data_IF_460423007194
#
_entry.id   IF_460423007194
#
_cell.length_a   1.000
_cell.length_b   1.000
_cell.length_c   1.000
_cell.angle_alpha   90.00
_cell.angle_beta   90.00
_cell.angle_gamma   90.00
#
_symmetry.space_group_name_H-M   'P 1'
#
loop_
_entity.id
_entity.type
_entity.pdbx_description
1 polymer ?
#
# COMPACT_ATOMS: atom_id res chain seq x y z
N UNK A 1 5.42 -22.70 27.87
CA UNK A 1 6.20 -21.40 28.67
C UNK A 1 6.61 -20.29 27.46
N UNK A 2 6.28 -19.40 26.90
CA UNK A 2 6.73 -18.53 25.85
C UNK A 2 7.08 -17.24 26.00
N UNK A 3 8.75 -16.95 26.45
CA UNK A 3 9.54 -15.65 27.10
C UNK A 3 9.27 -14.96 25.57
N UNK A 4 8.71 -13.72 26.19
CA UNK A 4 8.26 -12.49 25.08
C UNK A 4 9.55 -11.77 25.58
N UNK A 5 10.49 -11.34 24.95
CA UNK A 5 11.80 -10.70 25.17
C UNK A 5 11.16 -9.29 24.99
N UNK A 6 10.72 -8.37 25.46
CA UNK A 6 10.41 -7.02 25.06
C UNK A 6 11.60 -6.14 25.50
N UNK A 7 12.66 -5.85 24.31
CA UNK A 7 13.55 -5.03 24.08
C UNK A 7 13.21 -3.94 23.70
N UNK A 8 13.20 -2.96 24.87
CA UNK A 8 12.76 -1.36 25.04
C UNK A 8 14.24 -0.57 24.76
N UNK A 9 14.62 -0.53 22.88
CA UNK A 9 15.70 0.59 22.50
C UNK A 9 15.15 2.15 22.64
N UNK A 10 15.37 2.64 22.87
CA UNK A 10 15.24 4.19 22.68
C UNK A 10 14.77 4.45 21.18
N UNK A 11 14.12 4.21 20.62
CA UNK A 11 13.87 4.47 19.14
C UNK A 11 13.05 5.49 19.26
N UNK A 12 14.20 7.16 18.51
CA UNK A 12 13.40 8.47 17.79
C UNK A 12 11.95 8.11 17.39
N UNK A 13 11.45 9.43 17.61
CA UNK A 13 10.43 9.29 16.87
C UNK A 13 9.68 8.82 15.46
N UNK A 14 10.89 8.74 14.75
CA UNK A 14 10.60 7.98 13.42
C UNK A 14 10.67 6.54 13.32
N UNK A 15 11.12 5.80 14.40
CA UNK A 15 10.86 4.40 14.21
C UNK A 15 10.50 3.34 15.26
N UNK A 16 9.33 2.45 14.68
CA UNK A 16 8.96 1.43 15.09
C UNK A 16 9.17 0.05 14.90
N UNK A 17 9.40 -0.92 16.24
CA UNK A 17 9.49 -2.32 16.12
C UNK A 17 8.27 -3.15 16.17
N UNK A 18 7.94 -3.74 15.48
CA UNK A 18 7.02 -4.66 14.93
C UNK A 18 7.27 -6.38 14.86
N UNK A 19 6.57 -7.32 15.41
CA UNK A 19 6.76 -8.44 15.56
C UNK A 19 5.96 -9.27 13.52
N UNK A 20 6.83 -9.67 13.66
CA UNK A 20 5.72 -10.98 11.91
C UNK A 20 4.65 -11.96 12.67
N UNK A 21 3.31 -11.95 12.66
CA UNK A 21 2.63 -12.81 13.05
C UNK A 21 2.54 -13.49 12.21
N UNK A 22 1.06 -14.30 12.24
CA UNK A 22 0.44 -15.39 11.13
C UNK A 22 -1.37 -14.56 10.94
N UNK A 23 -1.57 -15.35 10.17
CA UNK A 23 -3.01 -15.10 9.56
C UNK A 23 -3.40 -16.24 10.01
N UNK A 24 -4.24 -16.06 11.15
CA UNK A 24 -5.28 -17.44 11.98
C UNK A 24 -5.87 -17.96 10.80
N UNK A 25 -5.32 -19.58 10.51
CA UNK A 25 -6.18 -19.84 9.43
C UNK A 25 -5.68 -21.54 10.30
N UNK A 26 -6.96 -21.60 10.82
CA UNK A 26 -7.36 -23.10 11.54
C UNK A 26 -6.02 -23.97 11.95
N UNK A 27 -4.91 -23.52 12.63
CA UNK A 27 -3.80 -24.00 12.80
C UNK A 27 -2.56 -23.64 11.74
N UNK A 28 -3.17 -23.24 10.61
CA UNK A 28 -2.24 -23.09 9.37
C UNK A 28 -1.07 -21.58 10.08
N UNK A 29 0.39 -21.96 10.30
CA UNK A 29 1.20 -20.51 10.68
C UNK A 29 2.20 -20.24 9.51
N UNK A 30 1.85 -20.85 8.47
CA UNK A 30 3.01 -20.70 7.14
C UNK A 30 2.95 -19.24 6.48
N UNK A 31 1.87 -18.79 7.03
CA UNK A 31 1.70 -17.32 6.29
C UNK A 31 1.56 -16.22 7.33
N UNK A 32 2.98 -15.60 6.69
CA UNK A 32 3.46 -14.15 7.77
C UNK A 32 2.49 -13.28 7.49
N UNK A 33 2.32 -12.64 8.84
CA UNK A 33 1.46 -11.64 8.87
C UNK A 33 2.39 -10.69 9.57
N UNK A 34 2.11 -9.20 8.72
CA UNK A 34 2.88 -7.73 9.49
C UNK A 34 1.81 -6.85 9.82
N UNK A 35 1.34 -6.21 10.91
CA UNK A 35 0.27 -5.44 11.35
C UNK A 35 0.91 -4.14 11.22
N UNK A 36 1.12 -3.32 10.72
CA UNK A 36 0.77 -1.52 10.90
C UNK A 36 0.01 -1.13 11.73
N UNK A 37 0.02 -0.81 12.82
CA UNK A 37 -0.65 -0.23 13.40
C UNK A 37 -0.81 1.37 14.82
N UNK A 38 -1.75 1.79 14.12
CA UNK A 38 -1.65 3.33 15.72
C UNK A 38 -1.87 4.34 14.83
N UNK A 39 -2.38 5.58 15.48
CA UNK A 39 -2.39 7.03 15.00
C UNK A 39 -1.32 7.35 14.16
N UNK A 40 -0.38 7.17 14.55
CA UNK A 40 0.70 8.07 13.65
C UNK A 40 0.95 7.60 12.10
N UNK A 41 0.17 6.80 11.68
CA UNK A 41 -0.01 6.15 10.58
C UNK A 41 -0.67 7.41 9.57
N UNK A 42 -1.20 8.18 9.96
CA UNK A 42 -2.21 9.12 9.76
C UNK A 42 -1.12 10.21 9.27
N UNK A 43 -0.15 11.00 10.28
CA UNK A 43 0.84 11.62 10.13
C UNK A 43 1.49 11.53 9.10
N UNK A 44 1.76 10.37 8.68
CA UNK A 44 2.41 9.90 7.24
C UNK A 44 1.75 9.67 5.85
N UNK A 45 0.69 9.99 5.80
CA UNK A 45 -0.22 10.18 5.03
C UNK A 45 -1.24 8.70 4.57
N UNK A 46 -1.61 7.52 5.57
CA UNK A 46 -1.93 6.54 5.58
C UNK A 46 -3.15 6.88 6.34
N UNK A 47 -4.16 7.49 6.00
CA UNK A 47 -5.52 7.71 6.59
C UNK A 47 -6.89 6.34 6.09
N UNK A 48 -8.08 6.49 6.51
CA UNK A 48 -8.71 5.36 6.35
C UNK A 48 -9.49 5.50 4.60
N UNK A 49 -8.97 4.43 4.53
CA UNK A 49 -9.83 4.64 2.71
C UNK A 49 -8.55 5.08 1.67
N UNK A 50 -7.25 5.40 2.06
CA UNK A 50 -6.06 5.48 1.06
C UNK A 50 -5.72 4.56 0.72
N UNK A 51 -5.94 4.23 -0.91
CA UNK A 51 -5.28 3.06 -1.34
C UNK A 51 -3.61 3.13 -1.10
N UNK A 52 -2.98 2.41 -0.97
CA UNK A 52 -1.49 1.92 -0.49
C UNK A 52 -0.66 1.21 -1.82
N UNK A 53 -0.01 1.55 -2.31
CA UNK A 53 0.83 0.46 -3.07
C UNK A 53 2.17 0.24 -2.14
N UNK A 54 2.82 -1.08 -2.64
CA UNK A 54 3.39 -1.70 -2.11
C UNK A 54 4.32 -1.93 -2.74
N UNK A 55 5.61 -1.47 -2.75
CA UNK A 55 7.00 -1.79 -3.35
C UNK A 55 8.08 -2.58 -2.77
N UNK A 56 8.12 -3.95 -3.19
CA UNK A 56 8.91 -4.52 -2.98
C UNK A 56 10.50 -4.84 -3.27
N UNK A 57 11.72 -4.76 -2.44
CA UNK A 57 12.85 -5.04 -3.07
C UNK A 57 13.79 -5.74 -2.09
N UNK A 58 15.07 -5.88 -2.83
CA UNK A 58 15.87 -6.84 -1.83
C UNK A 58 16.33 -6.30 -0.15
N UNK A 59 14.67 -6.98 0.60
CA UNK A 59 15.21 -6.90 2.30
C UNK A 59 14.37 -5.83 3.02
N UNK A 60 13.54 -5.03 1.58
CA UNK A 60 12.74 -3.88 2.09
C UNK A 60 11.33 -3.84 1.39
N UNK A 61 10.38 -3.68 2.39
CA UNK A 61 9.05 -3.37 1.88
C UNK A 61 8.55 -1.96 2.34
N UNK A 62 8.51 -1.24 0.78
CA UNK A 62 7.75 0.33 0.92
C UNK A 62 6.33 0.67 1.01
N UNK A 63 6.13 0.70 1.83
CA UNK A 63 4.72 1.21 1.67
C UNK A 63 4.63 2.89 1.18
N UNK A 64 3.84 3.49 0.12
CA UNK A 64 3.38 4.41 -0.13
C UNK A 64 2.10 4.79 -0.55
N UNK A 65 1.45 5.77 0.67
CA UNK A 65 0.24 5.73 0.15
C UNK A 65 0.00 6.19 -0.90
N UNK A 66 -1.10 6.21 -2.11
CA UNK A 66 -1.48 7.10 -2.91
C UNK A 66 -2.28 8.20 -2.94
N UNK A 67 -1.68 9.53 -3.58
CA UNK A 67 -1.71 10.44 -3.32
C UNK A 67 -3.00 10.65 -4.20
N UNK A 68 -4.08 11.61 -3.30
CA UNK A 68 -5.44 12.36 -3.76
C UNK A 68 -5.41 12.77 -5.50
N UNK A 69 -4.17 13.88 -5.48
CA UNK A 69 -3.69 14.45 -7.00
C UNK A 69 -3.43 13.10 -7.96
N UNK A 70 -2.57 12.55 -7.38
CA UNK A 70 -2.04 11.28 -8.43
C UNK A 70 -2.96 10.65 -8.41
N UNK A 71 -3.80 10.27 -8.41
CA UNK A 71 -5.50 9.49 -8.10
C UNK A 71 -6.21 10.08 -9.26
N UNK A 72 -6.57 11.82 -8.96
CA UNK A 72 -7.45 12.46 -10.07
C UNK A 72 -6.56 12.13 -11.41
N UNK A 73 -5.84 12.57 -11.42
CA UNK A 73 -4.51 12.85 -12.59
C UNK A 73 -4.50 11.58 -13.48
N UNK A 74 -4.63 10.16 -12.96
CA UNK A 74 -4.63 8.86 -13.46
C UNK A 74 -6.07 9.10 -13.84
N UNK A 75 -6.91 9.34 -13.10
CA UNK A 75 -8.27 8.62 -13.61
C UNK A 75 -8.65 9.66 -14.99
N UNK A 76 -7.95 11.33 -14.88
CA UNK A 76 -8.34 11.93 -15.81
C UNK A 76 -7.40 11.26 -16.92
N UNK A 77 -6.41 10.96 -17.21
CA UNK A 77 -5.67 10.11 -18.45
C UNK A 77 -6.61 9.02 -18.74
N UNK A 78 -7.31 7.99 -18.13
CA UNK A 78 -7.83 6.84 -17.98
C UNK A 78 -8.97 7.28 -18.97
N UNK A 79 -9.56 8.69 -19.01
CA UNK A 79 -10.46 8.75 -19.67
C UNK A 79 -10.35 9.51 -20.91
N UNK A 80 -9.16 10.72 -20.93
CA UNK A 80 -8.53 11.17 -22.23
C UNK A 80 -8.36 9.63 -23.27
N UNK A 81 -7.01 8.74 -22.62
CA UNK A 81 -6.93 7.98 -23.45
C UNK A 81 -8.28 6.85 -23.88
N UNK A 82 -9.59 6.97 -23.25
CA UNK A 82 -10.61 6.14 -23.71
C UNK A 82 -10.82 6.72 -24.86
N UNK A 83 -11.19 8.10 -24.77
CA UNK A 83 -11.88 9.35 -25.96
C UNK A 83 -10.92 9.18 -27.27
N UNK A 84 -9.52 9.24 -26.84
CA UNK A 84 -8.50 8.69 -28.36
C UNK A 84 -9.10 7.56 -29.38
N UNK A 85 -8.76 6.72 -28.10
CA UNK A 85 -8.89 4.91 -28.53
C UNK A 85 -10.07 5.08 -29.92
N UNK A 86 -11.74 5.72 -29.04
CA UNK A 86 -12.64 5.55 -29.76
C UNK A 86 -12.74 6.92 -30.91
N UNK A 87 -12.17 8.28 -31.04
CA UNK A 87 -12.02 8.56 -32.21
C UNK A 87 -11.17 7.86 -33.59
N UNK A 88 -10.31 7.60 -32.96
CA UNK A 88 -9.14 6.32 -33.66
C UNK A 88 -10.06 5.21 -34.43
N UNK A 89 -11.29 4.67 -33.59
CA UNK A 89 -11.56 3.57 -34.19
C UNK A 89 -13.02 4.10 -35.06
N UNK A 90 -13.41 5.51 -35.04
CA UNK A 90 -14.44 5.80 -35.77
C UNK A 90 -14.01 6.44 -37.22
N UNK A 91 -12.62 6.99 -36.88
CA UNK A 91 -12.00 6.89 -38.33
C UNK A 91 -11.69 6.11 -38.94
N UNK A 92 -11.09 4.78 -38.77
CA UNK A 92 -10.97 3.53 -39.20
C UNK A 92 -11.96 3.09 -40.28
N UNK A 93 -13.65 3.39 -39.74
CA UNK A 93 -14.30 2.89 -40.17
C UNK A 93 -15.21 3.96 -41.17
N UNK A 94 -14.19 5.03 -41.98
CA UNK A 94 -15.04 5.92 -42.43
C UNK A 94 -13.72 5.64 -43.78
N UNK A 95 -12.88 4.92 -43.45
CA UNK A 95 -12.19 4.60 -45.19
C UNK A 95 -12.13 3.12 -45.67
#
# INVERSE_FOLDING_TARGET
>A
MATTLTQTSPLSKTQRCYTVGYVPNRGDTNTPLLNLSGKWLREVGFDTGTSVTVKITEGCIVHIPDNDEVKELREQLKQIKQAVKVMNQGLAETV
#
